data_IF_509562734757
#
_entry.id   IF_509562734757
#
_cell.length_a   1.000
_cell.length_b   1.000
_cell.length_c   1.000
_cell.angle_alpha   90.00
_cell.angle_beta   90.00
_cell.angle_gamma   90.00
#
_symmetry.space_group_name_H-M   'P 1'
#
loop_
_entity.id
_entity.type
_entity.pdbx_description
1 polymer ?
#
# COMPACT_ATOMS: atom_id res chain seq x y z
N UNK A 1 -9.15 -7.98 -21.30
CA UNK A 1 -9.12 -8.50 -22.65
C UNK A 1 -8.79 -10.30 -22.03
N UNK A 2 -9.10 -10.86 -23.50
CA UNK A 2 -8.81 -11.99 -23.36
C UNK A 2 -7.49 -12.66 -24.42
N UNK A 3 -7.26 -11.59 -24.93
CA UNK A 3 -5.94 -11.29 -26.11
C UNK A 3 -4.89 -10.79 -25.66
N UNK A 4 -4.00 -11.08 -26.27
CA UNK A 4 -2.43 -10.07 -25.89
C UNK A 4 -2.34 -9.30 -26.97
N UNK A 5 -1.58 -7.95 -26.28
CA UNK A 5 -1.72 -6.49 -27.78
C UNK A 5 -0.29 -6.29 -27.80
N UNK A 6 0.17 -6.35 -28.74
CA UNK A 6 1.27 -5.58 -29.45
C UNK A 6 1.69 -4.06 -28.55
N UNK A 7 2.47 -3.47 -28.41
CA UNK A 7 3.30 -2.20 -28.00
C UNK A 7 2.59 -1.17 -28.85
N UNK A 8 2.41 -1.41 -30.36
CA UNK A 8 1.85 -0.33 -31.26
C UNK A 8 0.12 -0.04 -30.68
N UNK A 9 -0.14 -1.31 -30.57
CA UNK A 9 -1.76 -1.21 -29.90
C UNK A 9 -1.99 -0.54 -28.43
N UNK A 10 -0.86 -1.15 -27.95
CA UNK A 10 -1.07 -0.24 -26.37
C UNK A 10 -0.76 0.96 -26.51
N UNK A 11 0.22 1.51 -27.29
CA UNK A 11 0.52 3.25 -27.21
C UNK A 11 -0.94 3.92 -28.27
N UNK A 12 -1.58 3.43 -28.76
CA UNK A 12 -2.68 3.80 -29.60
C UNK A 12 -3.13 4.55 -27.84
N UNK A 13 -3.70 3.60 -27.62
CA UNK A 13 -4.91 2.97 -26.66
C UNK A 13 -4.51 4.36 -25.17
N UNK A 14 -3.51 4.95 -25.25
CA UNK A 14 -3.05 5.92 -24.20
C UNK A 14 -4.09 7.30 -24.76
N UNK A 15 -4.88 7.34 -23.01
CA UNK A 15 -5.66 8.51 -22.87
C UNK A 15 -5.31 9.65 -21.57
N UNK A 16 -5.58 10.52 -21.46
CA UNK A 16 -5.61 11.22 -20.02
C UNK A 16 -7.22 10.83 -19.92
N UNK A 17 -6.66 10.17 -18.51
CA UNK A 17 -8.06 9.69 -16.91
C UNK A 17 -7.83 10.42 -15.96
N UNK A 18 -9.03 10.29 -15.33
CA UNK A 18 -9.14 10.68 -13.59
C UNK A 18 -9.56 9.31 -13.03
N UNK A 19 -8.20 9.37 -12.16
CA UNK A 19 -8.16 8.02 -11.81
C UNK A 19 -8.55 8.16 -10.19
N UNK A 20 -8.79 7.36 -9.06
CA UNK A 20 -8.95 7.99 -7.47
C UNK A 20 -7.27 7.35 -7.04
N UNK A 21 -7.25 8.02 -6.32
CA UNK A 21 -6.10 7.59 -5.46
C UNK A 21 -6.42 7.86 -4.01
N UNK A 22 -5.83 6.14 -3.20
CA UNK A 22 -6.44 6.56 -1.84
C UNK A 22 -5.33 6.31 -0.95
N UNK A 23 -5.75 6.83 0.27
CA UNK A 23 -5.01 6.53 1.10
C UNK A 23 -5.60 5.49 2.43
N UNK A 24 -4.44 4.18 2.28
CA UNK A 24 -5.40 2.88 3.10
C UNK A 24 -4.54 2.72 4.99
N UNK A 25 -5.29 2.66 5.98
CA UNK A 25 -4.44 2.45 7.43
C UNK A 25 -4.93 1.22 7.27
N UNK A 26 -3.58 0.43 7.59
CA UNK A 26 -3.53 -0.89 8.34
C UNK A 26 -2.68 -0.80 9.40
N UNK A 27 -4.02 -1.41 10.37
CA UNK A 27 -3.67 -1.71 11.83
C UNK A 27 -2.50 -2.65 12.29
N UNK A 28 -1.50 -2.02 13.13
CA UNK A 28 -0.33 -2.80 13.20
C UNK A 28 -0.89 -3.99 14.71
N UNK A 29 -0.95 -5.22 14.71
CA UNK A 29 -1.66 -6.43 15.09
C UNK A 29 -1.25 -5.92 16.72
N UNK A 30 0.64 -6.27 17.11
CA UNK A 30 0.89 -5.83 18.14
C UNK A 30 0.71 -4.89 19.14
N UNK A 31 0.59 -3.61 18.45
CA UNK A 31 0.31 -1.88 18.91
C UNK A 31 -0.88 -1.04 18.47
N UNK A 32 -0.97 -0.39 19.64
CA UNK A 32 -2.35 0.26 19.03
C UNK A 32 -1.64 1.43 18.14
N UNK A 33 -0.79 1.34 17.36
CA UNK A 33 -0.29 1.85 16.12
C UNK A 33 -0.88 1.43 14.19
N UNK A 34 -0.90 2.44 13.47
CA UNK A 34 -1.24 2.13 12.13
C UNK A 34 0.02 2.37 11.28
N UNK A 35 0.24 2.41 10.04
CA UNK A 35 0.64 2.13 9.28
C UNK A 35 -0.26 3.01 7.90
N UNK A 36 0.33 4.56 7.17
CA UNK A 36 -0.95 4.75 6.32
C UNK A 36 0.01 4.20 5.12
N UNK A 37 -0.25 3.44 4.10
CA UNK A 37 -0.11 3.55 2.41
C UNK A 37 -1.17 4.42 1.68
N UNK A 38 -0.28 4.76 0.40
CA UNK A 38 -0.88 5.19 -0.77
C UNK A 38 -0.68 5.03 -2.05
N UNK A 39 -1.70 4.52 -2.69
CA UNK A 39 -2.14 3.73 -3.97
C UNK A 39 -2.96 4.40 -5.13
N UNK A 40 -2.61 4.26 -6.49
CA UNK A 40 -3.66 4.78 -7.57
C UNK A 40 -4.17 3.79 -8.13
N UNK A 41 -4.06 2.82 -7.33
CA UNK A 41 -4.67 1.73 -8.06
C UNK A 41 -5.34 0.78 -6.70
N UNK A 42 -6.55 1.47 -6.28
CA UNK A 42 -7.25 0.55 -5.16
C UNK A 42 -7.86 -0.77 -5.36
N UNK A 43 -7.93 -0.96 -6.61
CA UNK A 43 -8.49 -2.98 -7.34
C UNK A 43 -7.29 -3.52 -6.98
N UNK A 44 -6.36 -2.99 -6.47
CA UNK A 44 -5.18 -3.91 -6.18
C UNK A 44 -5.05 -4.78 -4.48
N UNK A 45 -6.13 -3.85 -3.75
CA UNK A 45 -5.99 -4.40 -2.62
C UNK A 45 -6.27 -5.74 -2.38
N UNK A 46 -7.35 -5.92 -2.67
CA UNK A 46 -7.89 -7.18 -2.20
C UNK A 46 -6.44 -8.20 -2.70
N UNK A 47 -5.55 -8.03 -3.58
CA UNK A 47 -4.68 -9.12 -3.71
C UNK A 47 -3.65 -8.40 -2.78
N UNK A 48 -3.13 -7.59 -1.93
CA UNK A 48 -1.97 -7.63 -1.19
C UNK A 48 -1.88 -8.38 -0.36
N UNK A 49 -0.30 -8.46 0.01
CA UNK A 49 0.17 -9.82 0.42
C UNK A 49 0.92 -9.12 1.84
N UNK A 50 1.71 -7.98 1.62
CA UNK A 50 2.34 -7.16 2.50
C UNK A 50 2.57 -5.85 2.12
N UNK A 51 3.39 -4.49 3.25
CA UNK A 51 3.70 -3.90 2.86
C UNK A 51 5.03 -3.44 2.97
N UNK A 52 5.67 -3.21 1.90
CA UNK A 52 7.45 -2.77 2.04
C UNK A 52 7.78 -1.79 2.63
N UNK A 53 8.51 -1.46 2.94
CA UNK A 53 9.43 -0.48 3.74
C UNK A 53 10.62 -0.19 3.12
N UNK A 54 11.43 1.07 3.44
CA UNK A 54 12.84 0.87 2.57
C UNK A 54 13.78 0.62 3.93
N UNK A 55 14.16 -0.37 3.97
CA UNK A 55 15.38 -0.82 5.06
C UNK A 55 16.66 0.15 5.77
N UNK A 56 16.60 1.09 5.07
CA UNK A 56 17.77 2.26 5.33
C UNK A 56 17.17 3.51 6.06
N UNK A 57 16.05 3.86 5.36
CA UNK A 57 15.23 5.30 5.40
C UNK A 57 14.93 5.14 6.98
N UNK A 58 14.44 6.56 7.68
CA UNK A 58 14.04 6.78 9.02
C UNK A 58 12.49 6.73 8.95
N UNK A 59 11.82 6.17 9.70
CA UNK A 59 10.50 5.99 9.84
C UNK A 59 10.11 6.49 11.22
N UNK A 60 8.88 7.39 11.35
CA UNK A 60 8.59 8.03 12.51
C UNK A 60 7.34 7.54 13.23
N UNK A 61 7.02 7.17 14.62
CA UNK A 61 5.92 7.33 15.14
C UNK A 61 5.38 8.34 15.24
N UNK A 62 4.40 8.89 14.67
CA UNK A 62 3.61 9.96 14.61
C UNK A 62 2.47 9.91 15.72
N UNK A 63 2.59 10.52 16.93
CA UNK A 63 1.22 11.00 17.15
C UNK A 63 -0.28 11.79 16.72
N UNK A 64 -0.89 11.66 16.39
CA UNK A 64 -2.26 12.33 16.56
C UNK A 64 -3.51 12.68 16.56
N UNK A 65 -4.35 13.49 16.34
CA UNK A 65 -5.66 13.06 16.54
C UNK A 65 -6.48 11.61 16.60
N UNK A 66 -6.06 11.49 15.50
CA UNK A 66 -6.77 10.18 14.99
C UNK A 66 -5.98 8.82 15.82
N UNK A 67 -5.25 9.07 16.60
CA UNK A 67 -4.17 7.58 17.00
C UNK A 67 -2.41 7.40 16.04
N UNK A 68 -2.24 6.95 16.28
CA UNK A 68 -0.66 6.67 16.08
C UNK A 68 -0.40 6.53 14.75
N UNK A 69 0.46 6.86 14.00
CA UNK A 69 0.71 6.62 12.48
C UNK A 69 2.66 6.36 12.41
N UNK A 70 2.85 5.42 11.66
CA UNK A 70 4.19 5.49 11.15
C UNK A 70 4.20 5.67 9.64
N UNK A 71 4.98 7.04 9.53
CA UNK A 71 5.50 7.30 8.35
C UNK A 71 6.72 7.20 8.26
N UNK A 72 7.39 7.57 6.70
CA UNK A 72 8.79 7.65 6.39
C UNK A 72 9.03 9.21 7.26
N UNK A 73 10.26 9.47 8.17
CA UNK A 73 10.27 11.09 8.39
C UNK A 73 10.34 12.19 7.86
N UNK A 74 11.10 11.96 6.72
CA UNK A 74 10.64 13.27 5.39
C UNK A 74 9.38 13.13 4.87
N UNK A 75 8.21 12.63 4.84
CA UNK A 75 7.27 12.69 4.31
C UNK A 75 5.98 13.23 5.77
N UNK A 76 6.37 12.87 6.67
CA UNK A 76 5.85 13.33 8.10
C UNK A 76 4.59 14.90 7.69
N UNK A 77 5.53 15.70 7.79
CA UNK A 77 5.13 17.48 7.86
C UNK A 77 4.18 17.04 6.36
N UNK A 78 4.51 16.74 4.95
CA UNK A 78 3.84 16.85 3.71
C UNK A 78 2.30 16.16 4.20
N UNK A 79 1.80 14.29 4.71
CA UNK A 79 1.67 13.48 4.64
C UNK A 79 0.47 14.18 6.00
N UNK A 80 0.87 14.68 7.08
CA UNK A 80 -0.16 15.48 8.59
C UNK A 80 -0.98 16.50 7.89
N UNK A 81 -0.29 17.27 6.51
CA UNK A 81 -0.82 18.94 6.10
C UNK A 81 -1.70 18.15 5.52
N UNK A 82 -1.40 17.11 4.42
CA UNK A 82 -2.14 16.84 3.63
C UNK A 82 -3.95 16.16 4.41
N UNK A 83 -3.74 15.17 5.22
CA UNK A 83 -4.70 15.04 5.55
C UNK A 83 -5.64 15.28 6.69
N UNK A 84 -5.05 16.52 6.71
CA UNK A 84 -5.39 17.66 8.07
C UNK A 84 -5.27 16.67 9.17
N UNK A 85 -4.42 16.54 9.89
CA UNK A 85 -4.01 15.77 10.72
C UNK A 85 -3.45 16.56 11.95
N UNK A 86 -4.23 16.77 13.26
CA UNK A 86 -2.98 17.81 13.81
C UNK A 86 -2.30 16.71 14.95
N UNK A 87 -1.15 16.84 14.32
CA UNK A 87 0.41 16.59 15.26
C UNK A 87 1.15 16.81 16.39
N UNK A 88 0.61 16.71 17.57
CA UNK A 88 1.27 17.29 18.80
C UNK A 88 2.51 16.39 19.14
N UNK A 89 3.51 17.60 19.94
CA UNK A 89 4.84 17.52 20.48
C UNK A 89 5.39 18.61 20.92
N UNK A 90 6.55 18.47 21.55
CA UNK A 90 6.73 20.55 21.85
C UNK A 90 7.29 20.33 20.57
N UNK A 91 7.85 19.27 19.83
CA UNK A 91 8.66 19.90 18.21
C UNK A 91 7.66 20.37 17.29
N UNK A 92 6.48 20.14 17.13
CA UNK A 92 5.18 20.50 16.42
C UNK A 92 4.98 19.23 15.30
N UNK A 93 5.49 18.32 15.47
CA UNK A 93 5.88 17.35 14.80
C UNK A 93 4.90 15.98 14.13
N UNK A 94 4.48 16.07 15.85
CA UNK A 94 4.02 14.64 16.79
C UNK A 94 4.72 13.36 17.03
N UNK A 95 6.40 13.51 16.55
CA UNK A 95 6.88 12.27 16.69
C UNK A 95 6.87 11.68 18.18
N UNK A 96 6.94 10.80 18.43
CA UNK A 96 6.89 10.12 19.53
C UNK A 96 7.70 9.01 19.65
N UNK A 97 8.45 8.17 18.63
CA UNK A 97 9.35 7.50 18.37
C UNK A 97 9.97 7.52 17.06
N UNK A 98 11.33 7.05 16.87
CA UNK A 98 11.99 6.75 15.17
C UNK A 98 13.06 4.83 15.13
N UNK A 99 12.62 4.65 14.18
CA UNK A 99 13.39 3.43 14.08
C UNK A 99 13.89 3.75 12.22
N UNK A 100 14.63 2.87 12.03
CA UNK A 100 14.75 2.39 10.39
C UNK A 100 14.04 1.33 10.26
N UNK A 101 13.93 1.45 8.78
CA UNK A 101 12.98 0.63 7.67
C UNK A 101 13.69 -0.95 8.83
N UNK A 102 14.72 -1.55 8.27
CA UNK A 102 14.97 -2.64 9.01
C UNK A 102 14.24 -2.86 10.09
N UNK A 103 14.16 -2.52 10.87
CA UNK A 103 13.48 -2.13 12.56
C UNK A 103 11.83 -2.92 11.92
N UNK A 104 11.48 -2.32 11.54
CA UNK A 104 10.32 -2.39 10.81
C UNK A 104 9.80 -4.42 10.34
N UNK A 105 10.79 -4.43 10.19
CA UNK A 105 10.87 -5.57 9.38
C UNK A 105 10.06 -6.68 10.30
N UNK A 106 8.97 -7.47 9.68
CA UNK A 106 8.17 -8.51 10.28
C UNK A 106 7.01 -8.28 11.21
N UNK A 107 6.94 -7.25 11.17
CA UNK A 107 5.74 -6.32 12.09
C UNK A 107 4.52 -6.25 10.79
N UNK A 108 3.18 -7.17 11.79
CA UNK A 108 2.03 -8.18 11.30
C UNK A 108 1.23 -6.54 11.86
N UNK A 109 0.48 -6.68 10.09
CA UNK A 109 -0.12 -6.13 9.80
C UNK A 109 -1.92 -6.69 9.78
N UNK A 110 -2.77 -5.93 10.10
CA UNK A 110 -3.86 -6.57 10.03
C UNK A 110 -4.36 -5.89 8.82
N UNK A 111 -4.97 -6.90 7.84
CA UNK A 111 -5.47 -6.10 6.05
C UNK A 111 -6.57 -5.13 6.57
N UNK A 112 -7.09 -4.24 5.92
CA UNK A 112 -7.96 -3.25 6.47
C UNK A 112 -9.60 -4.00 6.16
N UNK A 113 -9.62 -4.59 5.22
CA UNK A 113 -10.94 -5.73 4.83
C UNK A 113 -11.24 -6.62 4.69
N UNK A 114 -9.84 -7.34 4.96
CA UNK A 114 -10.28 -9.08 5.29
C UNK A 114 -9.38 -9.67 6.24
N UNK A 115 -10.24 -10.70 6.91
CA UNK A 115 -9.63 -11.24 7.74
C UNK A 115 -8.79 -12.01 8.02
N UNK A 116 -7.44 -11.43 7.50
CA UNK A 116 -5.97 -11.98 7.48
C UNK A 116 -4.57 -10.99 8.10
N UNK A 117 -3.63 -11.25 8.42
CA UNK A 117 -2.83 -10.83 8.26
C UNK A 117 -1.79 -10.28 7.07
N UNK A 118 -1.31 -9.32 7.35
CA UNK A 118 -0.26 -9.20 6.54
C UNK A 118 1.49 -8.73 6.61
N UNK A 119 2.70 -9.37 6.35
CA UNK A 119 3.80 -8.85 7.16
C UNK A 119 4.24 -7.57 6.56
N UNK A 120 4.73 -6.46 7.25
CA UNK A 120 6.08 -5.42 6.89
C UNK A 120 7.29 -6.03 6.09
N UNK A 121 7.70 -5.64 5.24
CA UNK A 121 8.90 -6.43 4.30
C UNK A 121 10.10 -5.19 4.53
N UNK A 122 11.29 -5.68 3.81
CA UNK A 122 11.55 -4.19 3.29
C UNK A 122 12.33 -4.51 1.76
N UNK A 123 12.37 -3.54 1.27
CA UNK A 123 12.46 -3.47 -0.56
C UNK A 123 13.39 -2.33 -0.53
N UNK A 124 14.31 -2.06 -1.77
CA UNK A 124 14.53 -1.14 -1.88
C UNK A 124 14.18 -0.26 -3.00
N UNK A 125 13.11 -0.46 -3.79
CA UNK A 125 12.63 -0.21 -4.82
C UNK A 125 11.40 1.38 -3.98
N UNK A 126 11.52 1.16 -2.51
CA UNK A 126 10.25 2.44 -1.67
C UNK A 126 11.33 3.68 -2.06
N UNK A 127 10.54 4.65 -2.41
CA UNK A 127 11.30 6.26 -2.65
C UNK A 127 10.13 6.98 -1.20
N UNK A 128 11.22 8.15 -1.41
CA UNK A 128 10.30 9.34 -1.09
C UNK A 128 10.08 9.90 -1.92
N UNK A 129 9.59 10.33 -2.96
CA UNK A 129 9.25 11.29 -4.00
C UNK A 129 7.78 11.39 -4.13
N UNK A 130 6.70 10.04 -3.69
CA UNK A 130 5.74 10.52 -3.32
C UNK A 130 4.77 9.40 -2.22
N UNK A 131 3.68 9.99 -2.17
CA UNK A 131 3.21 8.73 -0.58
C UNK A 131 3.36 9.09 0.58
N UNK A 132 3.61 7.84 1.04
CA UNK A 132 4.27 7.70 2.41
C UNK A 132 5.13 7.03 3.44
N UNK A 133 5.82 6.63 2.13
CA UNK A 133 7.33 5.73 2.23
C UNK A 133 6.86 4.48 2.64
N UNK A 134 5.63 4.13 2.61
CA UNK A 134 5.11 2.81 2.94
C UNK A 134 4.30 2.16 1.31
N UNK A 135 4.86 1.33 1.10
CA UNK A 135 4.14 0.83 -0.62
C UNK A 135 3.34 -0.54 -0.25
N UNK A 136 2.61 -0.43 -0.31
CA UNK A 136 1.43 -1.50 -0.38
C UNK A 136 1.90 -2.47 -1.85
N UNK A 137 2.09 -3.95 -1.41
CA UNK A 137 2.21 -4.81 -2.18
C UNK A 137 2.52 -6.20 -2.80
N UNK A 138 1.44 -5.84 -4.04
CA UNK A 138 0.91 -6.84 -4.65
C UNK A 138 1.59 -7.90 -5.62
N UNK A 139 2.13 -8.95 -5.40
CA UNK A 139 3.45 -9.99 -6.56
C UNK A 139 2.13 -10.12 -7.60
N UNK A 140 1.46 -10.39 -7.66
CA UNK A 140 0.55 -10.54 -8.66
C UNK A 140 -0.11 -9.12 -9.95
N UNK A 141 0.37 -8.18 -9.57
CA UNK A 141 0.27 -6.84 -9.78
C UNK A 141 1.32 -6.07 -10.21
N UNK A 142 2.59 -5.98 -9.81
CA UNK A 142 3.71 -5.47 -10.28
C UNK A 142 4.57 -5.97 -10.10
N UNK A 143 5.78 -5.71 -11.10
CA UNK A 143 6.82 -6.17 -11.29
C UNK A 143 7.94 -5.74 -10.32
N UNK A 144 7.87 -4.70 -9.16
CA UNK A 144 8.59 -4.76 -8.09
C UNK A 144 8.56 -5.50 -6.79
N UNK A 145 6.92 -5.56 -6.91
CA UNK A 145 5.97 -6.62 -5.48
C UNK A 145 6.41 -7.96 -6.25
N UNK A 146 7.06 -8.48 -7.72
CA UNK A 146 6.74 -9.78 -7.77
C UNK A 146 8.07 -10.19 -7.15
N UNK A 147 9.17 -9.21 -7.64
CA UNK A 147 10.23 -9.33 -7.26
C UNK A 147 10.76 -9.49 -5.56
N UNK A 148 10.28 -8.02 -5.21
CA UNK A 148 10.45 -8.82 -3.32
C UNK A 148 9.51 -9.46 -3.14
N UNK A 149 8.92 -9.81 -3.25
CA UNK A 149 7.54 -11.04 -3.18
C UNK A 149 8.33 -12.14 -2.89
N UNK A 150 8.99 -12.67 -4.49
CA UNK A 150 9.57 -13.91 -4.71
C UNK A 150 10.84 -13.97 -2.91
N UNK A 151 11.74 -13.23 -2.70
CA UNK A 151 12.46 -12.98 -1.60
C UNK A 151 12.01 -13.38 -0.63
N UNK A 152 10.67 -13.03 0.04
CA UNK A 152 9.73 -13.43 1.06
C UNK A 152 8.98 -14.30 0.76
N UNK A 153 9.02 -14.97 0.04
CA UNK A 153 8.04 -16.30 -0.27
C UNK A 153 6.60 -15.87 0.03
N UNK A 154 6.17 -15.00 -0.58
CA UNK A 154 5.22 -14.32 -0.50
C UNK A 154 4.28 -15.08 -2.00
N UNK A 155 2.99 -15.34 -1.89
CA UNK A 155 1.93 -16.18 -2.40
C UNK A 155 2.04 -14.64 -4.43
N UNK A 156 2.13 -15.37 -5.55
CA UNK A 156 1.70 -14.32 -6.83
C UNK A 156 0.25 -14.68 -7.45
N UNK A 157 -0.57 -15.41 -6.61
CA UNK A 157 -1.86 -15.39 -6.94
C UNK A 157 -3.00 -14.41 -7.20
N UNK A 158 -2.84 -14.43 -8.30
CA UNK A 158 -4.01 -13.25 -8.71
C UNK A 158 -5.79 -13.72 -8.76
N UNK A 159 -5.96 -12.68 -7.62
CA UNK A 159 -7.54 -12.95 -8.02
C UNK A 159 -8.51 -12.31 -8.85
N UNK A 160 -7.75 -11.80 -9.86
CA UNK A 160 -8.33 -11.03 -11.81
C UNK A 160 -8.20 -12.36 -12.29
N UNK A 161 -8.99 -12.79 -13.04
CA UNK A 161 -9.27 -13.69 -14.14
C UNK A 161 -8.67 -12.97 -15.14
N UNK A 162 -8.81 -14.04 -16.41
CA UNK A 162 -8.35 -13.05 -17.76
C UNK A 162 -9.06 -12.03 -18.47
N UNK A 163 -10.37 -12.21 -18.19
CA UNK A 163 -11.73 -11.53 -18.45
C UNK A 163 -11.44 -10.41 -17.89
N UNK A 164 -10.50 -9.87 -16.91
CA UNK A 164 -10.57 -8.93 -16.21
C UNK A 164 -11.07 -8.47 -14.77
N UNK A 165 -11.70 -9.55 -14.32
CA UNK A 165 -12.84 -9.46 -13.50
C UNK A 165 -12.51 -10.19 -12.34
N UNK A 166 -12.48 -9.79 -11.09
CA UNK A 166 -12.68 -10.74 -9.70
C UNK A 166 -12.81 -11.87 -9.87
N UNK A 167 -12.51 -13.24 -8.87
CA UNK A 167 -13.04 -14.41 -9.08
C UNK A 167 -14.15 -14.36 -8.22
N UNK A 168 -15.23 -15.35 -8.66
CA UNK A 168 -16.54 -15.20 -7.16
C UNK A 168 -16.33 -15.03 -6.15
N UNK A 169 -14.67 -16.06 -5.27
CA UNK A 169 -14.55 -16.62 -3.92
C UNK A 169 -14.34 -14.86 -3.52
N UNK A 170 -13.86 -13.80 -4.56
CA UNK A 170 -12.65 -12.84 -3.89
C UNK A 170 -13.94 -11.55 -3.12
N UNK A 171 -13.32 -11.97 -1.64
CA UNK A 171 -14.32 -11.35 -1.20
C UNK A 171 -14.67 -9.43 -1.36
N UNK A 172 -15.47 -8.64 -0.99
CA UNK A 172 -15.78 -7.89 -1.02
C UNK A 172 -16.02 -7.51 -2.70
N UNK A 173 -15.28 -7.93 -3.67
CA UNK A 173 -15.47 -7.44 -5.40
C UNK A 173 -15.48 -8.81 -5.98
N UNK A 174 -16.01 -9.92 -5.74
CA UNK A 174 -15.97 -10.78 -6.67
C UNK A 174 -16.84 -10.34 -7.47
N UNK A 175 -16.49 -11.08 -8.76
CA UNK A 175 -17.36 -10.86 -10.04
C UNK A 175 -17.11 -9.37 -10.47
N UNK A 176 -16.55 -8.47 -9.70
CA UNK A 176 -16.62 -7.22 -10.51
C UNK A 176 -15.51 -6.96 -11.25
N UNK A 177 -15.73 -6.26 -12.12
CA UNK A 177 -14.61 -5.71 -13.28
C UNK A 177 -13.90 -4.76 -12.54
N UNK A 178 -12.35 -4.80 -12.80
CA UNK A 178 -11.27 -4.27 -11.63
C UNK A 178 -11.75 -2.69 -11.68
N UNK A 179 -11.58 -1.77 -12.86
CA UNK A 179 -12.01 -0.81 -12.75
C UNK A 179 -13.50 -0.28 -11.62
N UNK A 180 -14.55 -1.02 -11.91
CA UNK A 180 -15.69 -0.83 -11.05
C UNK A 180 -15.14 -1.43 -9.26
N UNK A 181 -14.18 -2.04 -9.51
CA UNK A 181 -13.55 -2.17 -8.10
C UNK A 181 -13.23 -0.59 -7.03
N UNK A 182 -12.68 -0.04 -7.84
CA UNK A 182 -11.90 1.21 -7.03
C UNK A 182 -13.17 1.71 -6.35
N UNK A 183 -14.18 2.17 -6.63
CA UNK A 183 -15.86 2.40 -6.29
C UNK A 183 -16.18 1.58 -4.89
N UNK A 184 -15.58 0.40 -4.35
CA UNK A 184 -15.93 -0.86 -3.46
C UNK A 184 -14.88 -0.58 -2.63
N UNK A 185 -13.37 -0.77 -3.09
CA UNK A 185 -12.28 -1.09 -2.11
C UNK A 185 -12.00 0.30 -1.13
#
# INVERSE_FOLDING_TARGET
CETPLSSHELALGYQDVRDMNVYVKFKLKQEDASILVWTTTPWTLPANQAVCVHPELEYYLVKTDKGYLILAADLVVRCLSRYQLAGGNDRGDGTAANCYGKALENLSLQHPFQARTVPMICGEHVTLEAGTGLVHTAPAHGLDDYFVGQKYKLSNDSPVADDGKFTASTPLVGGLFVWKANDVV
#
